data_IF_696810627520
#
_entry.id   IF_696810627520
#
_cell.length_a   1.000
_cell.length_b   1.000
_cell.length_c   1.000
_cell.angle_alpha   90.00
_cell.angle_beta   90.00
_cell.angle_gamma   90.00
#
_symmetry.space_group_name_H-M   'P 1'
#
loop_
_entity.id
_entity.type
_entity.pdbx_description
1 polymer ?
#
# COMPACT_ATOMS: atom_id res chain seq x y z
N UNK A 1 3.93 8.00 9.33
CA UNK A 1 4.28 7.95 7.62
C UNK A 1 4.31 6.20 8.13
N UNK A 2 3.57 5.80 6.64
CA UNK A 2 3.44 4.12 6.61
C UNK A 2 5.22 3.87 6.14
N UNK A 3 5.67 2.70 6.47
CA UNK A 3 6.52 1.86 5.82
C UNK A 3 6.98 2.19 4.58
N UNK A 4 6.28 2.37 3.33
CA UNK A 4 6.03 2.69 2.14
C UNK A 4 6.81 3.62 2.19
N UNK A 5 6.14 4.39 2.77
CA UNK A 5 6.59 6.00 2.57
C UNK A 5 7.82 6.37 3.31
N UNK A 6 8.81 5.31 4.20
CA UNK A 6 9.96 6.14 4.81
C UNK A 6 11.09 5.03 3.52
N UNK A 7 10.70 4.31 2.97
CA UNK A 7 11.33 3.16 1.77
C UNK A 7 11.73 4.42 0.89
N UNK A 8 10.51 4.92 0.10
CA UNK A 8 10.30 5.57 -1.00
C UNK A 8 11.24 6.78 -1.18
N UNK A 9 11.09 7.36 0.78
CA UNK A 9 12.19 8.70 0.88
C UNK A 9 13.69 8.01 1.15
N UNK A 10 13.78 6.58 1.47
CA UNK A 10 15.18 6.29 1.69
C UNK A 10 15.41 6.04 -0.15
N UNK A 11 14.92 5.47 -0.90
CA UNK A 11 15.19 5.85 -2.63
C UNK A 11 15.21 6.70 -3.14
N UNK A 12 14.17 8.07 -2.48
CA UNK A 12 14.82 9.62 -3.19
C UNK A 12 16.25 9.66 -2.70
N UNK A 13 16.43 9.72 -1.62
CA UNK A 13 17.65 10.02 -0.97
C UNK A 13 19.15 9.81 -1.49
N UNK A 14 18.73 8.53 -1.97
CA UNK A 14 20.36 7.42 -2.43
C UNK A 14 20.25 8.13 -4.05
N UNK A 15 19.12 8.27 -4.47
CA UNK A 15 18.95 8.70 -6.41
C UNK A 15 19.67 10.49 -5.61
N UNK A 16 19.49 11.31 -5.12
CA UNK A 16 20.15 12.63 -4.92
C UNK A 16 21.65 12.31 -4.79
N UNK A 17 21.65 11.37 -3.93
CA UNK A 17 23.21 11.37 -3.24
C UNK A 17 24.21 10.51 -4.82
N UNK A 18 23.53 9.74 -5.50
CA UNK A 18 24.09 8.81 -6.64
C UNK A 18 24.40 10.25 -7.74
N UNK A 19 23.38 11.03 -7.80
CA UNK A 19 23.45 11.98 -9.30
C UNK A 19 24.37 13.04 -8.70
N UNK A 20 24.79 13.25 -7.02
CA UNK A 20 25.73 14.12 -7.08
C UNK A 20 27.39 13.43 -6.81
N UNK A 21 27.19 12.43 -6.78
CA UNK A 21 28.61 11.39 -7.20
C UNK A 21 28.72 11.58 -8.81
N UNK A 22 27.50 11.36 -9.50
CA UNK A 22 27.61 11.45 -10.82
C UNK A 22 28.64 13.03 -11.08
N UNK A 23 27.87 14.12 -11.04
CA UNK A 23 28.11 14.96 -11.34
C UNK A 23 29.77 15.33 -10.98
N UNK A 24 30.03 15.08 -9.57
CA UNK A 24 31.66 14.94 -9.29
C UNK A 24 32.36 14.24 -10.27
N UNK A 25 32.05 13.27 -10.08
CA UNK A 25 32.71 12.20 -10.85
C UNK A 25 32.86 12.74 -12.43
N UNK A 26 31.87 13.17 -13.34
CA UNK A 26 31.94 13.76 -14.45
C UNK A 26 32.63 15.10 -14.60
N UNK A 27 32.45 16.18 -13.57
CA UNK A 27 33.51 17.23 -13.62
C UNK A 27 35.08 16.72 -13.42
N UNK A 28 35.62 15.44 -12.48
CA UNK A 28 36.79 15.18 -11.90
C UNK A 28 37.06 14.68 -13.72
N UNK A 29 36.68 13.79 -14.37
CA UNK A 29 36.68 13.61 -15.63
C UNK A 29 37.06 14.51 -16.73
N UNK A 30 36.26 15.53 -16.99
CA UNK A 30 36.45 16.91 -17.83
C UNK A 30 37.19 17.38 -17.99
N UNK A 31 38.24 17.86 -16.07
CA UNK A 31 38.91 18.32 -15.96
C UNK A 31 40.57 17.38 -16.05
N UNK A 32 40.16 16.52 -15.46
CA UNK A 32 41.48 15.53 -16.09
C UNK A 32 42.06 15.56 -17.38
N UNK A 33 40.58 15.48 -18.58
CA UNK A 33 40.26 15.35 -19.82
C UNK A 33 41.51 16.71 -20.31
N UNK A 34 41.08 17.39 -19.95
CA UNK A 34 41.61 18.77 -20.29
C UNK A 34 43.14 18.54 -20.01
N UNK A 35 43.72 18.68 -18.55
CA UNK A 35 44.77 18.36 -18.22
C UNK A 35 45.72 17.24 -19.22
N UNK A 36 45.21 16.24 -19.78
CA UNK A 36 45.62 15.56 -20.42
C UNK A 36 45.47 16.02 -22.31
N UNK A 37 45.05 17.04 -22.72
CA UNK A 37 45.00 17.48 -23.71
C UNK A 37 46.25 18.57 -23.70
N UNK A 38 45.74 19.21 -22.63
CA UNK A 38 47.21 20.80 -22.44
C UNK A 38 48.41 19.85 -22.62
N UNK A 39 48.53 18.63 -21.82
CA UNK A 39 49.75 17.88 -21.28
C UNK A 39 50.46 17.28 -23.41
N UNK A 40 49.80 16.96 -24.28
CA UNK A 40 49.91 16.46 -25.55
C UNK A 40 50.13 18.03 -26.16
N UNK A 41 49.65 18.83 -26.21
CA UNK A 41 49.52 20.03 -26.48
C UNK A 41 51.06 20.96 -25.90
N UNK A 42 51.32 20.72 -25.17
CA UNK A 42 52.94 21.01 -24.62
C UNK A 42 53.84 20.23 -25.15
N UNK A 43 53.49 19.12 -25.81
CA UNK A 43 54.24 18.37 -26.23
C UNK A 43 54.86 18.98 -27.27
N UNK A 44 56.35 19.38 -27.13
CA UNK A 44 56.32 20.58 -28.83
C UNK A 44 56.55 20.14 -29.87
N UNK A 45 55.46 20.75 -30.44
CA UNK A 45 55.84 20.77 -32.36
C UNK A 45 56.65 21.60 -32.82
N UNK A 46 58.04 20.74 -32.72
CA UNK A 46 58.96 21.52 -33.45
C UNK A 46 58.53 22.76 -34.33
N UNK A 47 59.17 23.96 -34.59
CA UNK A 47 59.39 24.86 -35.48
C UNK A 47 60.02 24.09 -36.87
N UNK A 48 59.37 23.96 -37.77
CA UNK A 48 59.33 23.56 -39.33
C UNK A 48 60.96 23.60 -40.09
N UNK A 49 62.19 23.77 -39.21
CA UNK A 49 63.07 23.99 -39.64
C UNK A 49 64.33 23.17 -39.60
N UNK A 50 64.36 22.14 -39.15
CA UNK A 50 65.64 21.10 -39.49
C UNK A 50 64.94 19.76 -39.25
N UNK A 51 65.88 19.06 -40.09
CA UNK A 51 65.72 17.68 -40.87
C UNK A 51 65.29 16.63 -39.38
N UNK A 52 64.43 15.93 -39.44
CA UNK A 52 64.01 14.72 -38.55
C UNK A 52 64.96 14.14 -38.20
N UNK A 53 65.62 14.22 -37.11
CA UNK A 53 65.95 13.38 -35.83
C UNK A 53 65.19 12.58 -35.41
N UNK A 54 65.26 11.72 -35.20
CA UNK A 54 64.10 10.21 -34.14
C UNK A 54 64.00 10.75 -33.18
N UNK A 55 63.33 11.80 -32.64
CA UNK A 55 62.29 12.37 -31.97
C UNK A 55 62.27 11.02 -30.85
N UNK A 56 62.72 10.06 -30.10
CA UNK A 56 62.22 9.39 -29.10
C UNK A 56 61.11 10.02 -28.21
N UNK A 57 59.92 10.33 -27.74
CA UNK A 57 59.54 10.88 -26.49
C UNK A 57 60.40 10.82 -25.53
N UNK A 58 59.92 11.56 -24.37
CA UNK A 58 60.98 11.13 -23.41
C UNK A 58 60.26 9.80 -22.57
N UNK A 59 60.85 9.41 -21.96
CA UNK A 59 59.95 7.96 -21.00
C UNK A 59 58.99 8.42 -20.17
N UNK A 60 59.37 10.01 -19.64
CA UNK A 60 58.78 10.48 -18.52
C UNK A 60 57.59 11.21 -19.11
N UNK A 61 57.48 11.43 -19.26
CA UNK A 61 56.20 11.80 -20.76
C UNK A 61 55.43 10.65 -21.28
N UNK A 62 55.98 9.34 -21.54
CA UNK A 62 55.11 8.01 -22.24
C UNK A 62 54.09 7.62 -20.41
N UNK A 63 55.26 7.82 -19.77
CA UNK A 63 54.53 7.16 -18.41
C UNK A 63 53.60 7.98 -17.94
N UNK A 64 53.60 9.67 -17.89
CA UNK A 64 52.49 10.24 -17.22
C UNK A 64 51.20 9.99 -18.40
N UNK A 65 51.39 9.94 -19.27
CA UNK A 65 50.69 10.09 -20.47
C UNK A 65 49.84 8.62 -20.65
N UNK A 66 50.06 7.90 -19.94
CA UNK A 66 49.91 6.75 -19.81
C UNK A 66 49.03 6.67 -18.57
N UNK A 67 49.45 7.19 -17.92
CA UNK A 67 48.44 7.12 -16.15
C UNK A 67 47.34 8.04 -16.94
N UNK A 68 47.55 9.22 -16.77
CA UNK A 68 46.11 9.80 -17.49
C UNK A 68 44.93 9.13 -18.10
N UNK A 69 45.36 8.26 -19.38
CA UNK A 69 44.63 7.72 -19.87
C UNK A 69 43.96 6.41 -19.03
N UNK A 70 44.54 5.78 -18.47
CA UNK A 70 44.20 4.84 -17.73
C UNK A 70 43.13 5.43 -16.42
N UNK A 71 43.53 6.74 -15.86
CA UNK A 71 42.78 7.32 -15.06
C UNK A 71 41.32 7.64 -15.74
N UNK A 72 41.66 8.06 -17.15
CA UNK A 72 40.51 8.46 -17.51
C UNK A 72 39.71 7.65 -18.16
N UNK A 73 40.15 5.76 -18.16
CA UNK A 73 39.45 4.77 -18.37
C UNK A 73 38.54 4.19 -17.43
N UNK A 74 38.78 4.56 -16.31
CA UNK A 74 38.89 4.28 -14.89
C UNK A 74 37.61 5.04 -14.47
N UNK A 75 37.57 6.55 -15.20
CA UNK A 75 36.13 7.19 -14.41
C UNK A 75 35.06 7.42 -15.62
N UNK A 76 35.40 6.96 -16.72
CA UNK A 76 34.40 6.17 -18.20
C UNK A 76 33.77 5.34 -17.44
N UNK A 77 34.34 4.37 -16.99
CA UNK A 77 34.22 3.02 -16.34
C UNK A 77 33.13 3.36 -15.19
N UNK A 78 33.59 4.18 -14.23
CA UNK A 78 32.72 4.70 -13.23
C UNK A 78 31.77 5.68 -13.47
N UNK A 79 32.11 6.61 -14.32
CA UNK A 79 30.77 6.99 -15.17
C UNK A 79 29.21 6.69 -15.44
N UNK A 80 29.95 5.14 -16.31
CA UNK A 80 29.01 3.97 -16.92
C UNK A 80 28.06 3.26 -15.64
N UNK A 81 28.32 2.95 -14.68
CA UNK A 81 27.90 2.26 -13.47
C UNK A 81 27.62 2.74 -12.72
N UNK A 82 27.85 4.65 -12.45
CA UNK A 82 26.79 5.16 -11.89
C UNK A 82 25.53 5.48 -12.48
N UNK A 83 25.68 6.14 -13.79
CA UNK A 83 24.30 6.23 -14.92
C UNK A 83 23.43 4.44 -14.77
N UNK A 84 23.97 3.38 -14.67
CA UNK A 84 22.99 2.10 -14.97
C UNK A 84 22.43 2.75 -13.52
N UNK A 85 23.29 2.65 -12.63
CA UNK A 85 22.71 2.69 -11.04
C UNK A 85 21.37 3.10 -10.69
N UNK A 86 21.98 4.73 -11.26
CA UNK A 86 20.58 5.62 -10.83
C UNK A 86 19.55 5.21 -11.39
N UNK A 87 19.60 4.85 -13.23
CA UNK A 87 18.58 4.26 -13.96
C UNK A 87 17.79 3.22 -13.20
N UNK A 88 18.26 2.22 -12.88
CA UNK A 88 17.92 1.08 -12.24
C UNK A 88 17.21 1.42 -11.09
N UNK A 89 17.29 2.77 -10.26
CA UNK A 89 16.36 2.99 -8.86
C UNK A 89 15.21 4.11 -9.34
N UNK A 90 15.86 4.47 -10.37
CA UNK A 90 14.41 5.09 -10.70
C UNK A 90 13.34 3.92 -11.55
N UNK A 91 13.45 3.14 -11.82
CA UNK A 91 12.80 2.35 -12.20
C UNK A 91 12.39 1.47 -10.68
N UNK A 92 12.67 1.33 -10.05
CA UNK A 92 12.40 0.78 -8.91
C UNK A 92 11.31 1.93 -7.98
N UNK A 93 11.47 2.66 -8.11
CA UNK A 93 10.59 3.48 -7.88
C UNK A 93 9.30 4.47 -8.01
N UNK A 94 9.61 4.35 -9.27
CA UNK A 94 8.29 4.13 -10.07
C UNK A 94 7.03 2.72 -10.24
N UNK A 95 8.00 1.62 -9.88
CA UNK A 95 7.15 0.38 -9.45
C UNK A 95 6.90 0.67 -8.44
N UNK A 96 7.34 0.71 -7.30
CA UNK A 96 7.23 1.28 -5.43
C UNK A 96 5.70 2.42 -5.72
N UNK A 97 5.61 3.55 -6.44
CA UNK A 97 4.85 4.03 -6.26
C UNK A 97 3.71 3.68 -7.04
N UNK A 98 3.82 2.71 -8.31
CA UNK A 98 2.42 2.32 -8.51
C UNK A 98 1.71 0.93 -7.87
N UNK A 99 2.83 0.18 -7.28
CA UNK A 99 2.11 -0.69 -6.18
C UNK A 99 1.44 -0.23 -4.79
N UNK A 100 2.03 1.13 -4.44
CA UNK A 100 1.48 2.41 -3.29
C UNK A 100 0.32 2.67 -4.38
N UNK A 101 -0.30 3.37 -5.08
CA UNK A 101 -1.55 3.56 -6.04
C UNK A 101 -2.46 2.61 -5.81
N UNK A 102 -1.87 1.15 -6.22
CA UNK A 102 -2.49 0.05 -6.42
C UNK A 102 -3.28 -0.66 -4.90
N UNK A 103 -2.24 -0.45 -3.81
CA UNK A 103 -2.66 -0.84 -2.73
C UNK A 103 -4.10 0.09 -1.85
N UNK A 104 -3.59 1.49 -1.98
CA UNK A 104 -4.48 2.65 -1.36
C UNK A 104 -5.92 2.03 -2.16
N UNK A 105 -6.10 2.14 -3.34
CA UNK A 105 -7.15 2.13 -4.15
C UNK A 105 -7.91 0.30 -3.65
N UNK A 106 -7.25 0.08 -3.11
CA UNK A 106 -7.78 -1.57 -2.53
C UNK A 106 -8.33 -1.40 -0.78
N UNK A 107 -7.72 -0.19 -0.79
CA UNK A 107 -8.07 0.41 0.90
C UNK A 107 -9.16 0.79 0.72
N UNK A 108 -9.49 1.72 0.30
CA UNK A 108 -10.64 2.63 -0.23
C UNK A 108 -11.83 1.64 -0.40
N UNK A 109 -11.36 1.02 -1.41
CA UNK A 109 -12.74 -0.34 -1.71
C UNK A 109 -12.98 -1.13 -0.62
N UNK A 110 -12.01 -1.83 0.11
CA UNK A 110 -12.49 -2.17 1.41
C UNK A 110 -13.34 -1.62 2.39
N UNK A 111 -12.58 -0.31 2.70
CA UNK A 111 -13.14 0.43 3.43
C UNK A 111 -14.58 1.38 2.61
N UNK A 112 -15.35 0.99 1.90
CA UNK A 112 -16.38 1.36 1.22
C UNK A 112 -17.43 0.01 1.26
N UNK A 113 -16.97 -1.11 1.39
CA UNK A 113 -17.27 -2.23 1.45
C UNK A 113 -17.76 -2.33 2.96
N UNK A 114 -16.89 -2.66 3.43
CA UNK A 114 -17.54 -2.31 5.28
C UNK A 114 -18.32 -1.23 5.65
N UNK A 115 -18.48 -0.10 5.31
CA UNK A 115 -19.32 0.67 5.30
C UNK A 115 -20.73 0.35 5.03
N UNK A 116 -20.61 -0.35 3.96
CA UNK A 116 -21.95 -0.99 3.28
C UNK A 116 -22.32 -1.72 4.78
N UNK A 117 -21.13 -2.92 4.53
CA UNK A 117 -22.00 -4.17 5.30
C UNK A 117 -21.95 -3.77 7.15
N UNK A 118 -21.69 -2.27 7.49
CA UNK A 118 -22.06 -1.87 8.98
C UNK A 118 -23.23 -1.47 9.02
N UNK A 119 -23.74 -0.68 8.06
CA UNK A 119 -25.41 -0.12 7.55
C UNK A 119 -26.44 -1.49 7.54
N UNK A 120 -26.00 -2.13 6.32
CA UNK A 120 -26.63 -3.26 6.43
C UNK A 120 -26.78 -4.39 7.49
N UNK A 121 -25.79 -4.43 8.62
CA UNK A 121 -25.90 -4.99 10.33
C UNK A 121 -27.10 -4.41 10.88
N UNK A 122 -26.78 -2.52 10.85
CA UNK A 122 -27.95 -1.81 11.54
C UNK A 122 -29.36 -2.07 11.64
N UNK A 123 -29.69 -2.05 10.04
CA UNK A 123 -30.80 -2.44 9.59
C UNK A 123 -30.99 -3.47 10.05
N UNK A 124 -30.27 -4.59 10.05
CA UNK A 124 -30.88 -6.24 10.65
C UNK A 124 -31.21 -6.10 11.91
N UNK A 125 -30.61 -5.24 12.43
CA UNK A 125 -30.82 -5.32 14.06
C UNK A 125 -31.99 -4.68 14.71
N UNK A 126 -32.21 -2.98 13.98
CA UNK A 126 -33.35 -2.84 13.83
C UNK A 126 -34.59 -3.74 13.46
N UNK A 127 -34.71 -4.40 12.59
CA UNK A 127 -35.59 -5.66 11.80
C UNK A 127 -35.93 -6.94 13.07
N UNK A 128 -34.81 -6.47 13.88
CA UNK A 128 -35.00 -7.68 14.72
C UNK A 128 -35.49 -7.39 15.97
N UNK A 129 -34.93 -6.55 16.07
CA UNK A 129 -35.85 -5.68 17.68
C UNK A 129 -37.65 -5.22 17.31
N UNK A 130 -37.84 -4.82 15.74
CA UNK A 130 -39.13 -4.95 15.68
C UNK A 130 -39.69 -6.07 15.76
N UNK A 131 -39.03 -7.08 15.16
CA UNK A 131 -39.98 -8.42 14.98
C UNK A 131 -39.93 -9.10 16.83
N UNK A 132 -38.94 -8.73 17.37
CA UNK A 132 -39.23 -9.34 18.86
C UNK A 132 -40.24 -8.60 19.59
N UNK A 133 -40.46 -7.56 19.32
CA UNK A 133 -41.59 -6.83 19.72
C UNK A 133 -42.89 -7.03 19.22
N UNK A 134 -43.36 -7.51 18.23
CA UNK A 134 -44.22 -7.66 17.38
C UNK A 134 -44.62 -9.24 18.22
N UNK A 135 -43.58 -9.84 18.57
CA UNK A 135 -44.01 -11.38 18.61
C UNK A 135 -44.18 -11.23 20.12
N UNK A 136 -43.67 -10.39 20.68
CA UNK A 136 -44.10 -9.99 22.47
C UNK A 136 -45.74 -9.69 22.25
N UNK A 137 -45.98 -8.88 21.73
CA UNK A 137 -47.17 -8.42 20.82
C UNK A 137 -48.60 -9.27 21.39
N UNK A 138 -48.02 -9.88 20.36
CA UNK A 138 -48.68 -11.69 19.70
C UNK A 138 -48.78 -12.62 20.77
N UNK A 139 -47.93 -12.47 21.51
CA UNK A 139 -47.58 -13.53 22.50
C UNK A 139 -48.83 -12.91 23.21
N UNK A 140 -48.73 -11.74 23.71
CA UNK A 140 -50.00 -11.26 25.03
C UNK A 140 -51.07 -11.24 24.16
N UNK A 141 -51.17 -10.96 23.64
CA UNK A 141 -52.87 -11.01 22.67
C UNK A 141 -53.61 -12.58 22.53
N UNK A 142 -52.63 -13.55 22.43
CA UNK A 142 -53.22 -14.66 22.25
C UNK A 142 -53.08 -15.28 24.26
N UNK A 143 -52.43 -15.13 24.89
CA UNK A 143 -52.53 -15.07 26.35
C UNK A 143 -53.45 -14.86 26.87
N UNK A 144 -54.16 -13.14 26.45
CA UNK A 144 -55.51 -12.74 26.59
C UNK A 144 -56.47 -13.43 26.45
N UNK A 145 -56.59 -13.78 25.21
CA UNK A 145 -57.51 -14.51 24.24
C UNK A 145 -58.02 -15.87 24.89
N UNK A 146 -56.95 -16.76 25.17
CA UNK A 146 -56.82 -17.72 25.91
C UNK A 146 -57.26 -17.80 27.14
N UNK A 147 -57.04 -16.98 27.83
CA UNK A 147 -57.85 -17.10 29.50
C UNK A 147 -58.89 -16.71 29.02
N UNK A 148 -59.79 -15.68 28.55
CA UNK A 148 -60.94 -15.62 28.43
C UNK A 148 -61.79 -16.74 27.78
N UNK A 149 -60.97 -17.31 26.32
CA UNK A 149 -61.79 -18.69 26.10
C UNK A 149 -61.29 -19.78 27.35
N UNK A 150 -60.76 -19.63 28.18
CA UNK A 150 -60.51 -20.69 29.85
C UNK A 150 -61.69 -20.36 30.65
N UNK A 151 -62.07 -18.80 30.74
CA UNK A 151 -63.09 -18.51 31.49
C UNK A 151 -64.02 -19.01 30.96
N UNK A 152 -64.55 -18.98 29.55
CA UNK A 152 -66.40 -19.10 29.22
C UNK A 152 -66.14 -20.59 29.25
N UNK A 153 -64.92 -21.40 28.96
CA UNK A 153 -65.13 -22.48 28.52
C UNK A 153 -65.35 -23.35 30.28
N UNK A 154 -64.79 -22.98 31.54
CA UNK A 154 -65.10 -23.47 32.85
C UNK A 154 -66.68 -22.73 33.01
N UNK A 155 -66.64 -21.68 32.82
CA UNK A 155 -68.18 -21.75 33.27
C UNK A 155 -69.21 -21.76 32.89
N UNK A 156 -69.54 -22.20 31.58
CA UNK A 156 -70.01 -23.13 30.83
C UNK A 156 -70.07 -24.42 31.41
N UNK A 157 -69.15 -25.27 32.51
CA UNK A 157 -69.30 -26.40 33.03
C UNK A 157 -69.76 -26.59 34.10
N UNK A 158 -69.30 -25.23 35.07
CA UNK A 158 -70.16 -25.12 36.27
C UNK A 158 -71.58 -24.82 35.97
N UNK A 159 -72.22 -24.39 34.51
CA UNK A 159 -73.66 -23.98 34.53
C UNK A 159 -74.56 -25.37 34.14
N UNK A 160 -73.83 -26.35 33.46
CA UNK A 160 -73.95 -27.76 32.93
C UNK A 160 -74.13 -28.17 34.51
N UNK A 161 -73.45 -28.39 35.36
CA UNK A 161 -73.23 -29.43 36.55
C UNK A 161 -74.34 -28.91 37.55
N UNK A 162 -74.37 -27.60 37.16
CA UNK A 162 -75.68 -27.27 37.97
C UNK A 162 -77.15 -27.78 38.21
N UNK A 163 -77.31 -28.09 37.02
CA UNK A 163 -78.79 -28.81 36.57
C UNK A 163 -79.46 -30.25 36.80
N UNK A 164 -77.71 -30.87 37.54
CA UNK A 164 -78.88 -32.62 37.72
C UNK A 164 -78.24 -32.45 39.39
N UNK A 165 -79.71 -32.02 39.83
CA UNK A 165 -80.13 -32.36 40.89
C UNK A 165 -81.66 -32.47 41.14
N UNK A 166 -82.09 -33.51 41.33
CA UNK A 166 -83.11 -34.04 40.72
C UNK A 166 -83.87 -33.89 42.48
N UNK A 167 -85.11 -33.08 43.03
CA UNK A 167 -85.66 -32.85 44.33
C UNK A 167 -85.80 -34.15 45.08
N UNK A 168 -85.11 -34.27 46.14
CA UNK A 168 -86.21 -35.44 47.29
C UNK A 168 -87.68 -35.33 47.21
N UNK A 169 -88.13 -36.03 47.09
CA UNK A 169 -89.65 -36.43 47.94
C UNK A 169 -89.95 -38.25 48.44
N UNK A 170 -90.49 -37.61 49.81
CA UNK A 170 -90.67 -39.48 50.24
C UNK A 170 -92.27 -39.90 49.90
N UNK A 171 -92.54 -41.12 50.47
CA UNK A 171 -93.82 -42.14 50.85
C UNK A 171 -94.06 -42.65 50.17
N UNK A 172 -94.94 -43.68 50.40
CA UNK A 172 -95.00 -44.75 51.91
C UNK A 172 -95.42 -46.31 51.42
N UNK A 173 -94.88 -47.09 51.80
CA UNK A 173 -95.95 -48.17 52.57
C UNK A 173 -94.44 -49.14 53.61
#
# INVERSE_FOLDING_TARGET
>A
MSSIEQEISRLEQETSRLNKLLDRTRSTYISLNKQYQDQCSMSPLLPSAAPPLPYSPSPSLIVTSEKYRDELRQREEQIRTLRESAALQEVKALKYMKEHENYEARILQLEADLSIAQQAHEQLNEQKHENMLLKETIDRMRFDMDEMRNVVVTGIDVTIHCRISPPFNHQPR
#
